data_IF_139599030536
#
_entry.id   IF_139599030536
#
_cell.length_a   1.000
_cell.length_b   1.000
_cell.length_c   1.000
_cell.angle_alpha   90.00
_cell.angle_beta   90.00
_cell.angle_gamma   90.00
#
_symmetry.space_group_name_H-M   'P 1'
#
loop_
_entity.id
_entity.type
_entity.pdbx_description
1 polymer ?
#
# COMPACT_ATOMS: atom_id res chain seq x y z
N UNK A 1 0.35 8.46 -22.04
CA UNK A 1 0.69 8.77 -20.88
C UNK A 1 0.91 7.13 -20.21
N UNK A 2 2.09 6.57 -19.83
CA UNK A 2 2.16 5.55 -19.30
C UNK A 2 1.34 5.43 -18.00
N UNK A 3 0.92 4.08 -18.11
CA UNK A 3 0.19 3.78 -16.45
C UNK A 3 1.36 3.60 -15.30
N UNK A 4 0.62 4.25 -14.51
CA UNK A 4 1.76 3.77 -13.01
C UNK A 4 2.02 2.69 -12.85
N UNK A 5 3.39 1.82 -12.81
CA UNK A 5 3.65 0.99 -12.72
C UNK A 5 3.15 0.42 -11.33
N UNK A 6 2.89 -0.62 -11.10
CA UNK A 6 2.74 -1.27 -9.81
C UNK A 6 3.32 -2.79 -9.80
N UNK A 7 3.93 -2.87 -8.78
CA UNK A 7 4.73 -4.68 -8.79
C UNK A 7 3.32 -5.29 -8.37
N UNK A 8 3.78 -6.60 -8.52
CA UNK A 8 2.61 -7.97 -8.28
C UNK A 8 1.93 -8.12 -9.50
N UNK A 9 1.22 -8.94 -9.13
CA UNK A 9 -0.20 -9.46 -10.14
C UNK A 9 -1.49 -8.79 -9.92
N UNK A 10 -2.15 -8.15 -10.75
CA UNK A 10 -3.70 -7.15 -10.50
C UNK A 10 -4.40 -8.85 -9.71
N UNK A 11 -5.46 -9.04 -8.76
CA UNK A 11 -6.15 -9.58 -8.26
C UNK A 11 -7.21 -9.78 -9.07
N UNK A 12 -8.10 -10.27 -9.51
CA UNK A 12 -9.18 -10.85 -10.08
C UNK A 12 -10.64 -9.73 -9.18
N UNK A 13 -11.18 -8.61 -9.75
CA UNK A 13 -12.04 -8.09 -8.90
C UNK A 13 -13.25 -8.99 -8.18
N UNK A 14 -13.46 -10.43 -8.98
CA UNK A 14 -14.31 -11.68 -8.37
C UNK A 14 -13.63 -12.04 -7.14
N UNK A 15 -12.22 -11.88 -6.48
CA UNK A 15 -11.65 -12.38 -5.32
C UNK A 15 -12.46 -12.14 -4.11
N UNK A 16 -12.74 -13.23 -3.44
CA UNK A 16 -13.39 -12.95 -2.29
C UNK A 16 -12.69 -11.48 -1.16
N UNK A 17 -11.62 -11.36 -1.28
CA UNK A 17 -10.50 -10.04 -0.80
C UNK A 17 -11.50 -8.57 -1.16
N UNK A 18 -11.96 -8.11 -2.32
CA UNK A 18 -12.57 -7.06 -2.58
C UNK A 18 -14.04 -6.96 -1.54
N UNK A 19 -14.70 -7.99 -0.84
CA UNK A 19 -15.53 -7.78 -0.45
C UNK A 19 -14.88 -6.85 1.32
N UNK A 20 -13.74 -6.73 1.39
CA UNK A 20 -13.42 -6.22 2.34
C UNK A 20 -12.86 -5.01 2.07
N UNK A 21 -12.32 -4.46 0.80
CA UNK A 21 -11.63 -3.31 1.24
C UNK A 21 -11.86 -2.17 1.36
N UNK A 22 -13.21 -2.07 1.22
CA UNK A 22 -14.43 -0.59 1.61
C UNK A 22 -13.85 -0.91 3.17
N UNK A 23 -14.47 -1.42 3.91
CA UNK A 23 -14.07 -1.66 5.26
C UNK A 23 -12.77 -1.49 5.89
N UNK A 24 -11.60 -2.33 5.48
CA UNK A 24 -10.49 -1.76 5.86
C UNK A 24 -9.70 -0.24 5.45
N UNK A 25 -10.70 0.07 4.02
CA UNK A 25 -10.19 1.71 4.10
C UNK A 25 -10.94 2.48 5.11
N UNK A 26 -12.12 2.27 5.57
CA UNK A 26 -12.90 3.15 6.35
C UNK A 26 -12.11 2.69 7.58
N UNK A 27 -11.79 1.66 8.37
CA UNK A 27 -10.92 1.13 9.36
C UNK A 27 -9.61 2.28 9.59
N UNK A 28 -8.55 2.20 8.57
CA UNK A 28 -7.61 2.93 8.12
C UNK A 28 -7.82 4.91 8.66
N UNK A 29 -8.85 5.35 8.12
CA UNK A 29 -9.78 6.10 7.88
C UNK A 29 -9.71 6.92 9.51
N UNK A 30 -10.51 5.78 10.26
CA UNK A 30 -11.12 6.33 11.45
C UNK A 30 -9.87 6.03 12.51
N UNK A 31 -8.68 5.70 12.03
CA UNK A 31 -7.58 5.09 13.07
C UNK A 31 -6.76 6.20 13.61
N UNK A 32 -6.73 6.63 14.57
CA UNK A 32 -5.81 8.21 14.98
C UNK A 32 -4.74 7.34 15.20
N UNK A 33 -4.12 6.49 15.41
CA UNK A 33 -3.24 5.71 16.22
C UNK A 33 -2.24 5.61 15.00
N UNK A 34 -1.65 6.66 13.79
CA UNK A 34 -0.83 6.20 13.35
C UNK A 34 0.70 6.71 13.38
N UNK A 35 1.79 6.08 13.02
CA UNK A 35 2.86 6.51 13.09
C UNK A 35 4.10 6.57 11.97
N UNK A 36 4.13 8.29 11.81
CA UNK A 36 5.09 8.02 10.52
C UNK A 36 6.46 7.49 10.87
N UNK A 37 6.88 6.79 9.75
CA UNK A 37 7.89 6.19 9.44
C UNK A 37 9.15 6.17 8.69
N UNK A 38 10.19 6.28 8.51
CA UNK A 38 11.01 6.31 7.26
C UNK A 38 10.81 4.86 6.36
N UNK A 39 11.29 4.91 5.41
CA UNK A 39 11.62 3.84 4.19
C UNK A 39 12.38 2.26 4.85
N UNK A 40 13.64 2.69 5.47
CA UNK A 40 14.17 1.60 6.27
C UNK A 40 13.12 0.85 7.27
N UNK A 41 12.59 1.73 8.02
CA UNK A 41 11.58 0.93 9.02
C UNK A 41 10.83 0.09 8.41
N UNK A 42 9.98 0.85 7.35
CA UNK A 42 9.08 0.63 6.81
C UNK A 42 9.50 -1.42 6.04
N UNK A 43 10.79 -1.07 5.48
CA UNK A 43 10.84 -2.33 5.31
C UNK A 43 11.15 -3.34 6.22
N UNK A 44 11.40 -3.23 7.11
CA UNK A 44 11.35 -3.64 8.45
C UNK A 44 10.38 -4.54 8.75
N UNK A 45 9.15 -3.97 8.79
CA UNK A 45 8.19 -4.33 8.43
C UNK A 45 7.86 -5.89 7.76
N UNK A 46 8.46 -5.46 6.82
CA UNK A 46 7.84 -6.65 5.72
C UNK A 46 8.93 -8.23 5.75
N UNK A 47 7.90 -8.88 6.87
CA UNK A 47 8.36 -9.77 7.96
C UNK A 47 7.63 -11.33 6.62
N UNK A 48 6.42 -11.29 6.04
CA UNK A 48 5.84 -12.38 5.19
C UNK A 48 6.27 -12.42 3.59
N UNK A 49 6.57 -13.33 3.12
CA UNK A 49 6.99 -13.28 1.69
C UNK A 49 5.87 -12.72 0.88
N UNK A 50 4.66 -12.81 1.13
CA UNK A 50 3.75 -12.04 -0.01
C UNK A 50 2.87 -11.00 0.88
N UNK A 51 2.25 -10.23 0.11
CA UNK A 51 1.09 -9.04 0.52
C UNK A 51 0.12 -8.78 -0.11
N UNK A 52 -0.63 -8.16 0.13
CA UNK A 52 -1.48 -7.31 -0.98
C UNK A 52 -1.39 -6.06 -1.06
N UNK A 53 -1.30 -5.27 -2.07
CA UNK A 53 -0.72 -4.00 -2.18
C UNK A 53 -2.09 -3.45 -3.04
N UNK A 54 -3.05 -2.12 -2.24
CA UNK A 54 -3.76 -1.63 -2.60
C UNK A 54 -3.40 -0.28 -3.52
N UNK A 55 -4.09 0.03 -4.42
CA UNK A 55 -3.24 1.49 -5.17
C UNK A 55 -4.97 1.80 -4.96
N UNK A 56 -4.51 3.24 -3.78
CA UNK A 56 -5.76 4.11 -3.63
C UNK A 56 -5.71 5.58 -4.19
N UNK A 57 -6.49 5.49 -5.68
CA UNK A 57 -5.79 6.98 -6.92
C UNK A 57 -6.73 7.76 -6.39
N UNK A 58 -6.32 9.00 -5.79
CA UNK A 58 -7.64 10.17 -5.72
C UNK A 58 -8.42 10.25 -6.48
N UNK A 59 -8.38 10.24 -8.23
CA UNK A 59 -8.78 10.08 -8.93
C UNK A 59 -9.23 9.36 -9.83
N UNK A 60 -10.37 8.45 -9.42
CA UNK A 60 -11.63 7.82 -9.78
C UNK A 60 -11.27 6.91 -10.87
N UNK A 61 -10.39 6.49 -11.34
CA UNK A 61 -10.02 5.94 -13.07
C UNK A 61 -9.57 4.66 -12.58
N UNK A 62 -9.22 4.27 -11.91
CA UNK A 62 -8.80 2.99 -11.18
C UNK A 62 -9.73 2.27 -9.94
N UNK A 63 -10.99 1.76 -10.09
CA UNK A 63 -11.39 1.23 -8.92
C UNK A 63 -10.56 0.71 -7.85
N UNK A 64 -10.14 1.06 -6.51
CA UNK A 64 -9.10 -0.03 -5.69
C UNK A 64 -8.14 -0.93 -6.34
N UNK A 65 -7.12 -1.05 -7.02
CA UNK A 65 -6.45 -1.85 -7.80
C UNK A 65 -5.60 -2.56 -6.39
N UNK A 66 -5.86 -3.87 -6.41
CA UNK A 66 -5.11 -4.71 -5.87
C UNK A 66 -4.47 -5.54 -6.30
N UNK A 67 -2.86 -5.52 -5.79
CA UNK A 67 -1.97 -6.75 -6.43
C UNK A 67 -1.65 -7.60 -5.59
N UNK A 68 -1.26 -8.82 -5.53
CA UNK A 68 -0.92 -9.96 -4.70
C UNK A 68 0.93 -9.78 -5.44
N UNK A 69 1.81 -9.29 -4.52
CA UNK A 69 2.97 -8.61 -4.70
C UNK A 69 4.23 -9.93 -3.91
N UNK A 70 5.08 -10.16 -4.22
CA UNK A 70 6.08 -10.89 -3.42
C UNK A 70 6.95 -9.44 -2.83
N UNK A 71 7.23 -9.60 -0.79
CA UNK A 71 8.49 -9.06 -0.25
C UNK A 71 9.07 -8.19 -0.86
N UNK A 72 9.85 -8.89 -1.65
CA UNK A 72 10.97 -8.08 -2.66
C UNK A 72 10.41 -7.21 -3.41
N UNK A 73 9.22 -7.22 -4.00
CA UNK A 73 8.96 -5.98 -5.00
C UNK A 73 8.28 -5.19 -4.65
N UNK A 74 7.58 -5.36 -2.95
CA UNK A 74 7.06 -4.10 -2.58
C UNK A 74 8.37 -3.37 -1.83
N UNK A 75 9.73 -4.03 -1.05
CA UNK A 75 11.02 -3.70 -0.77
C UNK A 75 11.55 -2.40 -1.95
N UNK A 76 11.57 -3.11 -3.74
CA UNK A 76 12.28 -2.43 -4.48
C UNK A 76 10.75 -0.96 -4.51
N UNK A 77 9.59 -1.07 -4.73
CA UNK A 77 9.14 -0.17 -4.75
C UNK A 77 8.74 0.66 -3.83
N UNK A 78 8.72 0.35 -2.55
CA UNK A 78 9.11 1.38 -1.35
C UNK A 78 10.28 2.41 -1.79
N UNK A 79 11.57 1.72 -2.18
CA UNK A 79 12.50 2.37 -2.13
C UNK A 79 12.68 3.58 -2.92
N UNK A 80 12.15 3.17 -4.40
CA UNK A 80 11.91 3.62 -5.59
C UNK A 80 11.29 5.07 -5.98
N UNK A 81 10.11 4.73 -5.09
CA UNK A 81 8.49 5.45 -5.77
C UNK A 81 8.31 6.60 -4.00
N UNK A 82 9.21 6.63 -2.86
CA UNK A 82 8.84 7.12 -2.00
C UNK A 82 10.07 8.06 -1.67
N UNK A 83 9.84 9.64 -1.38
CA UNK A 83 10.75 10.66 -1.08
C UNK A 83 10.15 11.88 -0.74
N UNK A 84 10.54 11.93 1.01
CA UNK A 84 9.79 12.57 1.91
C UNK A 84 10.19 14.71 1.38
N UNK A 85 11.88 14.13 0.95
CA UNK A 85 12.59 15.20 0.69
C UNK A 85 12.44 15.42 -0.39
N UNK A 86 12.00 15.29 -1.47
CA UNK A 86 10.99 15.71 -2.91
C UNK A 86 9.27 15.71 -2.71
N UNK A 87 8.99 15.34 -1.62
CA UNK A 87 7.26 15.16 -1.57
C UNK A 87 7.10 13.99 -2.84
N UNK A 88 7.43 13.17 -3.09
CA UNK A 88 7.37 12.21 -4.02
C UNK A 88 6.83 10.55 -3.50
N UNK A 89 5.93 10.81 -3.76
CA UNK A 89 4.76 9.51 -3.30
C UNK A 89 3.71 8.71 -4.30
N UNK A 90 3.28 7.66 -3.33
CA UNK A 90 2.37 6.99 -4.19
C UNK A 90 0.97 6.64 -3.06
N UNK A 91 -0.19 6.48 -3.37
CA UNK A 91 -1.30 6.38 -2.28
C UNK A 91 -1.44 5.23 -2.53
N UNK A 92 -1.43 4.27 -1.45
CA UNK A 92 -1.33 3.10 -1.18
C UNK A 92 -1.22 2.73 0.17
N UNK A 93 -1.84 1.50 0.02
CA UNK A 93 -2.00 0.56 1.24
C UNK A 93 -1.49 -0.87 1.36
N UNK A 94 -0.21 -1.30 1.91
CA UNK A 94 0.07 -2.42 1.90
C UNK A 94 -0.77 -3.67 3.40
N UNK A 95 -0.96 -4.39 2.91
CA UNK A 95 -1.92 -5.35 3.72
C UNK A 95 -0.95 -6.99 3.85
N UNK A 96 -1.30 -7.41 4.98
CA UNK A 96 -0.70 -9.23 5.08
C UNK A 96 -1.81 -10.04 4.79
N UNK A 97 -1.41 -11.10 4.48
CA UNK A 97 -2.94 -12.08 4.03
C UNK A 97 -3.43 -12.51 4.79
N UNK A 98 -3.12 -11.73 6.28
CA UNK A 98 -4.36 -11.99 6.94
C UNK A 98 -4.95 -10.68 7.13
N UNK A 99 -5.15 -9.53 6.16
CA UNK A 99 -5.77 -8.29 5.45
C UNK A 99 -5.21 -7.75 6.73
N UNK A 100 -4.73 -7.62 7.63
CA UNK A 100 -4.03 -6.42 8.88
C UNK A 100 -3.43 -5.90 8.06
N UNK A 101 -3.71 -4.62 8.18
CA UNK A 101 -3.05 -3.14 7.58
C UNK A 101 -1.72 -2.76 8.21
N UNK A 102 -0.92 -2.73 7.20
CA UNK A 102 0.23 -2.94 8.17
C UNK A 102 1.23 -1.31 7.96
N UNK A 103 1.11 -1.01 6.45
CA UNK A 103 1.63 0.51 6.34
C UNK A 103 0.94 1.07 5.48
N UNK A 104 0.76 2.73 5.17
CA UNK A 104 0.19 3.19 4.08
C UNK A 104 1.14 4.22 4.01
N UNK A 105 1.10 4.48 2.32
CA UNK A 105 1.59 5.47 1.83
C UNK A 105 1.66 6.60 1.14
N UNK A 106 1.56 7.85 1.48
CA UNK A 106 0.85 8.79 0.32
C UNK A 106 1.77 9.64 -0.68
N UNK A 107 0.93 10.62 -1.63
CA UNK A 107 1.62 10.94 -2.47
C UNK A 107 2.35 11.98 -2.13
N UNK A 108 2.90 12.18 -0.84
CA UNK A 108 4.26 13.28 -0.49
C UNK A 108 5.31 12.50 -0.11
N UNK A 109 5.69 11.36 -0.29
CA UNK A 109 6.34 10.49 0.25
C UNK A 109 6.24 9.94 1.53
N UNK A 110 5.47 10.38 2.67
CA UNK A 110 5.49 9.92 4.19
C UNK A 110 4.56 7.97 3.69
N UNK A 111 5.25 7.71 4.79
CA UNK A 111 4.87 6.55 4.96
C UNK A 111 4.57 6.35 6.68
N UNK A 112 3.57 5.62 6.59
CA UNK A 112 2.79 5.09 8.16
C UNK A 112 2.70 3.97 8.58
N UNK A 113 2.82 3.53 9.57
CA UNK A 113 2.97 2.55 10.26
C UNK A 113 1.11 2.24 10.63
N UNK A 114 0.85 1.34 10.89
CA UNK A 114 -0.79 1.35 11.03
C UNK A 114 -0.60 0.59 12.24
N UNK A 115 -1.09 0.50 13.14
CA UNK A 115 -1.51 0.08 14.72
C UNK A 115 -2.58 0.01 14.88
#
# INVERSE_FOLDING_TARGET
>A
MNQPFFPGNEINPKHPFYKWIDSIIENIKKNTFRTEINKKLAIQFLEKPRYYLLSVHPILTFKNKTFDVHQKEIHDFITENFNIDTMEGKDIIILDKELRSLLVGNHDGQIFLIS
#
